data_IF_307496776070
#
_entry.id   IF_307496776070
#
_cell.length_a   1.000
_cell.length_b   1.000
_cell.length_c   1.000
_cell.angle_alpha   90.00
_cell.angle_beta   90.00
_cell.angle_gamma   90.00
#
_symmetry.space_group_name_H-M   'P 1'
#
loop_
_entity.id
_entity.type
_entity.pdbx_description
1 polymer ?
#
# COMPACT_ATOMS: atom_id res chain seq x y z
N UNK A 1 0.69 22.37 -17.06
CA UNK A 1 1.78 21.85 -17.32
C UNK A 1 1.83 20.61 -16.23
N UNK A 2 2.39 19.27 -16.38
CA UNK A 2 2.38 18.80 -15.41
C UNK A 2 4.01 18.80 -14.10
N UNK A 3 3.72 18.35 -13.62
CA UNK A 3 5.10 18.22 -12.48
C UNK A 3 5.93 17.35 -13.43
N UNK A 4 7.44 17.52 -13.43
CA UNK A 4 8.84 17.02 -14.26
C UNK A 4 8.56 15.02 -13.49
N UNK A 5 8.33 15.07 -12.17
CA UNK A 5 8.61 13.61 -12.05
C UNK A 5 7.69 12.77 -12.51
N UNK A 6 5.93 13.36 -12.40
CA UNK A 6 4.83 12.94 -13.56
C UNK A 6 5.24 12.10 -15.30
N UNK A 7 5.71 13.70 -15.87
CA UNK A 7 6.21 13.51 -17.06
C UNK A 7 7.55 12.94 -17.19
N UNK A 8 8.23 12.22 -16.41
CA UNK A 8 9.14 11.25 -16.26
C UNK A 8 8.59 9.87 -16.58
N UNK A 9 7.44 9.93 -15.16
CA UNK A 9 7.07 8.02 -14.83
C UNK A 9 6.30 8.12 -15.94
N UNK A 10 5.79 8.57 -16.80
CA UNK A 10 4.56 8.45 -17.96
C UNK A 10 5.39 7.94 -19.30
N UNK A 11 6.53 8.87 -19.49
CA UNK A 11 7.62 8.59 -20.33
C UNK A 11 8.65 7.45 -20.38
N UNK A 12 8.21 6.78 -19.01
CA UNK A 12 9.25 5.58 -18.41
C UNK A 12 8.25 4.45 -18.44
N UNK A 13 6.60 4.26 -18.94
CA UNK A 13 5.82 3.60 -18.90
C UNK A 13 4.82 3.92 -19.55
N UNK A 14 5.04 4.32 -20.95
CA UNK A 14 4.29 4.85 -21.94
C UNK A 14 3.90 3.90 -22.88
N UNK A 15 4.21 2.44 -22.87
CA UNK A 15 3.86 1.46 -23.46
C UNK A 15 3.17 0.10 -22.82
N UNK A 16 3.16 0.68 -21.16
CA UNK A 16 2.49 -0.19 -20.48
C UNK A 16 0.96 -0.13 -20.25
N UNK A 17 0.43 -1.62 -20.52
CA UNK A 17 -1.16 -1.60 -20.83
C UNK A 17 -1.57 -2.80 -20.20
N UNK A 18 -2.53 -2.83 -18.93
CA UNK A 18 -3.06 -3.25 -18.40
C UNK A 18 -4.00 -3.93 -18.94
N UNK A 19 -4.52 -5.38 -19.27
CA UNK A 19 -5.06 -5.98 -19.98
C UNK A 19 -6.34 -6.21 -19.57
N UNK A 20 -7.74 -4.86 -19.41
CA UNK A 20 -8.71 -5.03 -18.85
C UNK A 20 -9.38 -6.52 -18.85
N UNK A 21 -9.73 -6.69 -20.34
CA UNK A 21 -10.05 -7.77 -20.34
C UNK A 21 -10.38 -9.11 -19.70
N UNK A 22 -9.31 -9.01 -18.84
CA UNK A 22 -8.84 -10.43 -18.68
C UNK A 22 -8.07 -10.45 -17.01
N UNK A 23 -9.34 -10.17 -15.72
CA UNK A 23 -9.06 -9.65 -14.55
C UNK A 23 -7.97 -10.21 -14.05
N UNK A 24 -7.44 -11.32 -14.21
CA UNK A 24 -6.16 -12.71 -13.39
C UNK A 24 -5.32 -11.89 -13.65
N UNK A 25 -5.16 -11.76 -15.27
CA UNK A 25 -3.66 -11.07 -15.87
C UNK A 25 -3.74 -9.48 -15.79
N UNK A 26 -4.78 -8.78 -15.04
CA UNK A 26 -4.74 -7.78 -14.89
C UNK A 26 -4.09 -7.26 -13.71
N UNK A 27 -4.80 -8.10 -12.56
CA UNK A 27 -3.74 -8.64 -11.24
C UNK A 27 -2.78 -8.22 -11.34
N UNK A 28 -1.83 -9.73 -12.07
CA UNK A 28 -0.39 -9.87 -11.99
C UNK A 28 0.24 -9.24 -13.18
N UNK A 29 -0.07 -8.15 -13.97
CA UNK A 29 0.27 -6.67 -14.59
C UNK A 29 0.29 -6.06 -13.69
N UNK A 30 -0.54 -5.50 -12.68
CA UNK A 30 -0.51 -4.79 -11.86
C UNK A 30 0.19 -4.82 -10.31
N UNK A 31 0.50 -5.83 -10.01
CA UNK A 31 1.18 -6.38 -9.07
C UNK A 31 2.89 -6.02 -9.72
N UNK A 32 3.20 -6.74 -10.80
CA UNK A 32 4.37 -6.38 -11.54
C UNK A 32 4.58 -5.05 -11.53
N UNK A 33 3.86 -4.43 -11.89
CA UNK A 33 3.64 -2.72 -12.44
C UNK A 33 4.41 -2.13 -11.07
N UNK A 34 3.88 -2.20 -9.87
CA UNK A 34 3.92 -1.66 -8.41
C UNK A 34 5.16 -1.93 -7.69
N UNK A 35 5.52 -2.99 -8.32
CA UNK A 35 6.76 -3.42 -7.87
C UNK A 35 8.21 -2.06 -8.09
N UNK A 36 7.87 -1.67 -9.22
CA UNK A 36 8.83 -0.48 -9.46
C UNK A 36 8.86 0.98 -8.37
N UNK A 37 7.77 0.76 -7.32
CA UNK A 37 7.14 2.26 -6.25
C UNK A 37 7.76 1.16 -4.95
N UNK A 38 7.98 0.36 -4.88
CA UNK A 38 8.65 -0.40 -3.91
C UNK A 38 9.90 -0.12 -2.24
N UNK A 39 10.83 0.83 -3.19
CA UNK A 39 12.00 0.85 -2.11
C UNK A 39 11.86 2.48 -1.43
N UNK A 40 11.21 2.68 -0.19
CA UNK A 40 11.70 3.37 0.79
C UNK A 40 11.42 2.46 2.12
N UNK A 41 12.66 2.37 2.80
CA UNK A 41 13.02 1.64 4.27
C UNK A 41 12.34 2.51 5.24
N UNK A 42 11.20 2.59 5.86
CA UNK A 42 10.77 3.73 7.17
C UNK A 42 10.52 2.39 8.33
N UNK A 43 11.40 3.32 8.64
CA UNK A 43 11.44 2.28 9.93
C UNK A 43 10.00 2.32 10.91
N UNK A 44 9.89 0.74 11.57
CA UNK A 44 8.54 0.64 12.69
C UNK A 44 9.33 0.01 13.24
N UNK A 45 8.31 0.34 14.83
CA UNK A 45 8.33 -0.34 15.61
C UNK A 45 8.15 -2.02 15.64
N UNK A 46 6.99 -1.94 14.56
CA UNK A 46 6.73 -3.72 14.63
C UNK A 46 6.10 -3.28 13.24
N UNK A 47 5.38 -5.09 12.71
CA UNK A 47 4.76 -5.51 11.47
C UNK A 47 4.39 -6.69 12.12
N UNK A 48 2.71 -6.66 12.07
CA UNK A 48 2.31 -7.92 12.40
C UNK A 48 1.17 -8.17 11.31
N UNK A 49 1.14 -9.46 10.70
CA UNK A 49 0.45 -10.50 9.97
C UNK A 49 -1.13 -10.60 11.22
N UNK A 50 -2.01 -10.10 10.30
CA UNK A 50 -3.21 -10.53 11.37
C UNK A 50 -4.62 -11.28 10.17
N UNK A 51 -5.54 -12.10 11.19
CA UNK A 51 -6.39 -12.30 10.21
C UNK A 51 -7.85 -11.76 11.14
N UNK A 52 -8.70 -11.43 10.29
CA UNK A 52 -10.52 -11.19 10.55
C UNK A 52 -11.22 -12.24 10.46
N UNK A 53 -11.65 -13.32 11.33
CA UNK A 53 -12.74 -14.20 11.10
C UNK A 53 -13.76 -13.75 10.50
N UNK A 54 -14.71 -13.79 9.75
CA UNK A 54 -15.92 -13.58 9.62
C UNK A 54 -16.64 -15.48 8.98
N UNK A 55 -18.09 -15.31 9.07
CA UNK A 55 -18.86 -16.50 8.77
C UNK A 55 -18.37 -16.93 7.73
N UNK A 56 -17.46 -16.75 6.70
CA UNK A 56 -17.75 -17.33 5.40
C UNK A 56 -16.92 -17.48 4.95
N UNK A 57 -15.44 -16.50 5.86
CA UNK A 57 -14.36 -16.39 4.90
C UNK A 57 -13.41 -15.73 6.62
N UNK A 58 -11.63 -16.22 5.80
CA UNK A 58 -10.80 -15.10 6.54
C UNK A 58 -10.45 -13.59 5.92
N UNK A 59 -10.30 -12.62 6.63
CA UNK A 59 -9.87 -11.66 5.63
C UNK A 59 -8.09 -11.47 6.56
N UNK A 60 -7.47 -11.34 5.57
CA UNK A 60 -6.00 -11.28 6.08
C UNK A 60 -5.50 -9.63 6.02
N UNK A 61 -5.25 -9.41 7.00
CA UNK A 61 -4.62 -7.70 7.19
C UNK A 61 -3.16 -7.16 7.39
N UNK A 62 -2.55 -6.46 7.30
CA UNK A 62 -1.20 -6.28 8.13
C UNK A 62 -1.52 -5.10 8.82
N UNK A 63 -1.09 -5.14 10.14
CA UNK A 63 -0.84 -4.08 10.93
C UNK A 63 0.50 -3.27 10.67
N UNK A 64 0.67 -1.82 10.64
CA UNK A 64 2.35 -1.11 10.81
C UNK A 64 2.23 -0.84 12.02
N UNK A 65 2.89 -1.18 12.62
CA UNK A 65 3.19 -0.27 13.98
C UNK A 65 3.85 0.42 14.24
N UNK A 66 4.00 2.44 13.96
CA UNK A 66 5.06 3.35 14.02
C UNK A 66 5.74 2.88 15.87
N UNK A 67 6.47 4.08 15.77
CA UNK A 67 7.34 4.00 17.51
C UNK A 67 6.26 4.70 18.46
N UNK A 68 5.99 4.86 19.76
CA UNK A 68 5.94 5.69 20.38
C UNK A 68 4.18 5.71 20.48
N UNK A 69 3.38 4.67 19.82
CA UNK A 69 2.39 4.23 19.75
C UNK A 69 1.95 3.54 21.74
N UNK A 70 0.96 4.44 22.16
CA UNK A 70 0.02 3.87 23.01
C UNK A 70 -1.47 2.98 23.01
N UNK A 71 -1.82 2.97 24.26
CA UNK A 71 -3.32 2.14 24.31
C UNK A 71 -4.57 3.30 23.85
N UNK A 72 -4.31 4.93 23.89
CA UNK A 72 -4.85 5.73 23.50
C UNK A 72 -4.44 6.23 22.53
N UNK A 73 -3.75 5.73 21.35
CA UNK A 73 -3.49 6.10 19.95
C UNK A 73 -4.78 5.29 19.10
N UNK A 74 -4.76 6.44 18.26
CA UNK A 74 -6.21 6.24 17.16
C UNK A 74 -5.78 5.17 16.29
N UNK A 75 -6.52 4.53 15.66
CA UNK A 75 -5.83 3.42 14.55
C UNK A 75 -6.75 3.89 13.45
N UNK A 76 -5.37 3.89 12.07
CA UNK A 76 -6.44 4.21 10.86
C UNK A 76 -6.40 2.46 9.66
N UNK A 77 -7.76 2.65 9.53
CA UNK A 77 -7.91 1.53 8.82
C UNK A 77 -8.18 1.83 7.14
N UNK A 78 -6.92 1.16 6.36
CA UNK A 78 -6.54 1.60 5.46
C UNK A 78 -7.43 0.84 4.45
N UNK A 79 -7.96 0.77 3.30
CA UNK A 79 -8.57 -0.19 2.00
C UNK A 79 -7.54 0.06 0.86
N UNK A 80 -7.13 -0.70 0.25
CA UNK A 80 -6.04 -0.24 -1.02
C UNK A 80 -6.97 0.18 -2.45
N UNK A 81 -7.01 0.99 -2.78
CA UNK A 81 -7.45 1.00 -4.11
C UNK A 81 -6.85 0.11 -5.23
N UNK A 82 -7.41 0.19 -6.71
CA UNK A 82 -7.51 -0.42 -7.64
C UNK A 82 -8.52 -1.29 -8.02
N UNK A 83 -9.76 -0.54 -8.23
CA UNK A 83 -10.88 -0.94 -8.66
C UNK A 83 -11.68 -2.07 -8.55
N UNK A 84 -11.67 -2.16 -7.27
CA UNK A 84 -12.41 -3.59 -6.35
C UNK A 84 -11.47 -4.93 -7.29
N UNK A 85 -10.59 -4.74 -8.01
CA UNK A 85 -10.42 -6.11 -9.12
C UNK A 85 -8.79 -6.36 -8.88
N UNK A 86 -7.89 -5.20 -8.56
CA UNK A 86 -5.97 -4.70 -8.85
C UNK A 86 -6.07 -4.49 -7.04
N UNK A 87 -4.72 -4.95 -7.19
CA UNK A 87 -4.25 -4.74 -5.82
C UNK A 87 -4.56 -5.79 -4.65
N UNK A 88 -3.23 -5.71 -3.71
CA UNK A 88 -3.29 -6.78 -2.54
C UNK A 88 -2.41 -5.94 -1.58
N UNK A 89 -1.90 -6.90 -0.83
CA UNK A 89 -1.23 -5.81 0.74
C UNK A 89 0.22 -5.61 -0.18
N UNK A 90 0.58 -6.59 -0.78
CA UNK A 90 2.17 -6.05 -1.13
C UNK A 90 2.03 -4.82 -2.15
N UNK A 91 1.12 -4.57 -2.41
CA UNK A 91 0.59 -3.45 -3.93
C UNK A 91 1.21 -1.82 -3.12
N UNK A 92 0.35 -2.41 -1.77
CA UNK A 92 0.32 -0.72 -0.93
C UNK A 92 1.11 -0.99 -0.10
N UNK A 93 2.16 -1.99 0.16
CA UNK A 93 2.87 -1.88 1.58
C UNK A 93 3.37 -1.07 1.74
N UNK A 94 4.51 -0.10 0.68
CA UNK A 94 5.35 0.80 0.93
C UNK A 94 4.43 1.98 1.82
N UNK A 95 3.35 2.32 1.19
CA UNK A 95 2.44 3.77 1.34
C UNK A 95 2.10 3.45 3.08
N UNK A 96 1.71 2.38 3.17
CA UNK A 96 0.81 2.05 4.16
C UNK A 96 2.42 2.08 5.09
N UNK A 97 3.41 1.96 5.30
CA UNK A 97 4.99 2.26 5.99
C UNK A 97 4.89 3.64 5.99
N UNK A 98 4.97 4.43 4.68
CA UNK A 98 4.87 5.53 4.99
C UNK A 98 3.40 6.12 5.76
N UNK A 99 2.58 5.89 5.62
CA UNK A 99 1.67 5.99 6.72
C UNK A 99 1.52 6.09 7.89
N UNK A 100 2.54 5.02 8.51
CA UNK A 100 2.15 4.74 9.87
C UNK A 100 3.61 5.79 10.08
N UNK A 101 4.42 5.89 9.74
CA UNK A 101 5.56 6.26 10.12
C UNK A 101 5.60 8.11 10.20
N UNK A 102 4.48 8.42 8.69
CA UNK A 102 4.45 9.75 9.42
C UNK A 102 3.49 10.52 10.35
N UNK A 103 2.56 9.11 10.58
CA UNK A 103 1.74 9.68 11.93
C UNK A 103 1.73 10.03 12.70
N UNK A 104 3.51 9.82 13.27
CA UNK A 104 4.11 10.02 14.58
C UNK A 104 4.79 11.27 14.52
N UNK A 105 5.12 11.97 13.32
CA UNK A 105 6.32 12.84 13.21
C UNK A 105 5.33 14.74 13.57
N UNK A 106 4.33 14.07 13.80
CA UNK A 106 3.52 15.22 13.74
C UNK A 106 3.08 15.18 15.64
N UNK A 107 3.73 14.43 16.09
CA UNK A 107 4.05 14.54 17.32
C UNK A 107 5.29 14.97 18.03
N UNK A 108 5.36 15.77 18.36
CA UNK A 108 6.26 16.53 19.54
C UNK A 108 6.20 16.01 20.95
N UNK A 109 6.84 15.32 21.57
CA UNK A 109 6.93 14.93 22.92
C UNK A 109 6.29 16.35 23.78
#
# INVERSE_FOLDING_TARGET
>A
MLDVSIERLLKQNKDFVIDRSKPALARIQYENLRKQFSEIDRPLSNIEELHLETDTHKIPMRAYIPENVNEKSSTLVFYHGGGWVLGNIETVDYLCRYLAYESVLGRSP
#
